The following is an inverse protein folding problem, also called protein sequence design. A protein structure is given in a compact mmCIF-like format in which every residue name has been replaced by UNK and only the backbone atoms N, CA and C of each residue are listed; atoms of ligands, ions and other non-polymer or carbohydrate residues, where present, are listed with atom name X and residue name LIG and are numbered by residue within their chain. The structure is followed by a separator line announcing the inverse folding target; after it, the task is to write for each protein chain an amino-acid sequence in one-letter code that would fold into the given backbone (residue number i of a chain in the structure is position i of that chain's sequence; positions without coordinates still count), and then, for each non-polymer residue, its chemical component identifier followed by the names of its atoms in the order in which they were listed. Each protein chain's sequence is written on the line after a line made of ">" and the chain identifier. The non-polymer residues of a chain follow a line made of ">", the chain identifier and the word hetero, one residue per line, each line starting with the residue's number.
data_IF_758944811449
#
_entry.id   IF_758944811449
#
_cell.length_a   1.000
_cell.length_b   1.000
_cell.length_c   1.000
_cell.angle_alpha   90.00
_cell.angle_beta   90.00
_cell.angle_gamma   90.00
#
_symmetry.space_group_name_H-M   'P 1'
#
loop_
_entity.id
_entity.type
_entity.pdbx_description
1 polymer ?
#
# COMPACT_ATOMS: atom_id res chain seq x y z
N UNK A 1 13.32 1.27 -5.63
CA UNK A 1 12.74 0.17 -6.52
C UNK A 1 11.95 0.36 -7.34
N UNK A 2 10.84 1.11 -6.91
CA UNK A 2 10.19 1.97 -7.50
C UNK A 2 10.19 3.72 -7.69
N UNK A 3 9.71 4.23 -8.45
CA UNK A 3 10.05 5.73 -8.53
C UNK A 3 8.67 5.69 -9.20
N UNK A 4 7.90 7.28 -8.78
CA UNK A 4 6.60 7.70 -9.84
C UNK A 4 7.64 9.51 -9.73
N UNK A 5 7.72 9.77 -11.10
CA UNK A 5 7.60 10.84 -11.52
C UNK A 5 6.99 12.14 -11.95
N UNK A 6 6.46 12.96 -11.55
CA UNK A 6 5.12 13.93 -12.06
C UNK A 6 4.62 13.45 -12.30
N UNK A 7 3.82 12.24 -11.99
CA UNK A 7 2.48 11.91 -12.50
C UNK A 7 1.06 12.47 -12.55
N UNK A 8 0.52 12.77 -13.69
CA UNK A 8 -0.65 12.90 -13.77
C UNK A 8 -1.32 11.97 -13.87
N UNK A 9 -2.98 11.89 -13.61
CA UNK A 9 -3.64 10.62 -14.18
C UNK A 9 -4.98 11.71 -13.87
N UNK A 10 -6.17 11.45 -15.14
CA UNK A 10 -7.06 11.91 -15.60
C UNK A 10 -8.06 10.92 -15.39
N UNK A 11 -9.04 11.12 -14.99
CA UNK A 11 -10.51 10.35 -15.16
C UNK A 11 -11.75 10.52 -16.26
N UNK A 12 -12.09 9.59 -17.19
CA UNK A 12 -12.41 10.37 -18.01
C UNK A 12 -12.63 11.63 -18.80
N UNK A 13 -10.99 11.79 -19.46
CA UNK A 13 -10.76 12.38 -20.05
C UNK A 13 -10.84 13.92 -19.27
N UNK A 14 -11.66 14.43 -18.19
CA UNK A 14 -12.54 15.73 -17.18
C UNK A 14 -11.85 15.92 -16.32
N UNK A 15 -11.48 14.62 -15.10
CA UNK A 15 -11.28 15.03 -13.86
C UNK A 15 -9.66 14.38 -13.85
N UNK A 16 -9.11 15.19 -13.49
CA UNK A 16 -7.50 15.54 -13.23
C UNK A 16 -7.40 15.15 -11.47
N UNK A 17 -6.72 13.72 -11.03
CA UNK A 17 -6.71 13.03 -9.73
C UNK A 17 -5.95 13.20 -9.28
N UNK A 18 -4.96 12.90 -10.14
CA UNK A 18 -3.11 13.45 -9.87
C UNK A 18 -2.55 14.00 -10.29
N UNK A 19 -2.17 15.59 -9.67
CA UNK A 19 -1.18 16.73 -9.76
C UNK A 19 -0.06 16.80 -10.18
N UNK A 20 0.92 15.59 -10.81
CA UNK A 20 2.18 16.00 -10.65
C UNK A 20 2.49 15.42 -9.67
N UNK A 21 2.44 14.09 -9.13
CA UNK A 21 3.03 13.38 -7.89
C UNK A 21 4.26 12.52 -7.91
N UNK A 22 5.18 12.70 -7.40
CA UNK A 22 6.75 12.21 -7.19
C UNK A 22 6.71 11.58 -5.80
N UNK A 23 7.20 10.07 -5.75
CA UNK A 23 7.43 9.09 -4.64
C UNK A 23 8.77 8.38 -5.44
N UNK A 24 9.19 7.74 -3.88
CA UNK A 24 10.18 6.61 -4.51
C UNK A 24 9.81 5.45 -2.94
N UNK A 25 9.94 4.27 -3.25
CA UNK A 25 10.01 3.19 -2.60
C UNK A 25 11.31 2.24 -2.73
N UNK A 26 12.12 2.83 -1.76
CA UNK A 26 13.45 2.36 -1.63
C UNK A 26 13.20 0.56 -1.36
N UNK A 27 14.38 0.00 -2.13
CA UNK A 27 14.51 -1.52 -2.17
C UNK A 27 14.28 -1.82 -0.43
N UNK A 28 13.91 -3.53 0.37
CA UNK A 28 13.57 -3.43 1.82
C UNK A 28 13.02 -2.55 2.70
N UNK A 29 12.18 -1.24 1.89
CA UNK A 29 11.92 -0.19 2.89
C UNK A 29 10.76 -0.54 3.13
N UNK A 30 9.49 0.11 4.47
CA UNK A 30 8.21 0.65 4.39
C UNK A 30 8.36 1.85 4.42
N UNK A 31 7.19 2.14 3.54
CA UNK A 31 6.85 3.77 3.15
C UNK A 31 5.46 3.84 3.35
N UNK A 32 5.26 4.97 4.34
CA UNK A 32 3.93 5.45 4.28
C UNK A 32 3.11 6.44 3.41
N UNK A 33 2.17 6.05 2.32
CA UNK A 33 1.08 6.87 1.82
C UNK A 33 0.08 7.23 2.56
N UNK A 34 0.18 8.72 2.70
CA UNK A 34 -0.75 9.46 4.13
C UNK A 34 -1.50 9.99 3.15
N UNK A 35 -3.29 10.06 3.65
CA UNK A 35 -4.00 11.24 3.08
C UNK A 35 -4.89 11.11 3.32
N UNK A 36 -6.19 11.95 3.46
CA UNK A 36 -7.61 11.64 3.98
C UNK A 36 -8.19 10.89 2.41
N UNK A 37 -9.31 10.30 2.76
CA UNK A 37 -10.39 9.86 1.89
C UNK A 37 -10.69 10.82 0.56
N UNK A 38 -10.37 10.46 -0.73
CA UNK A 38 -10.80 11.49 -2.17
C UNK A 38 -8.86 11.77 -2.37
N UNK A 39 -8.23 11.81 -1.44
CA UNK A 39 -7.13 12.37 -1.74
C UNK A 39 -6.02 11.79 -3.51
N UNK A 40 -6.64 11.04 -3.56
CA UNK A 40 -5.65 9.91 -4.57
C UNK A 40 -4.87 8.71 -4.64
N UNK A 41 -5.07 8.59 -3.25
CA UNK A 41 -4.31 7.15 -2.91
C UNK A 41 -4.07 6.05 -3.45
N UNK A 42 -5.30 5.27 -3.76
CA UNK A 42 -6.03 4.50 -4.36
C UNK A 42 -5.88 4.41 -5.80
N UNK A 43 -6.48 6.15 -6.67
CA UNK A 43 -5.85 6.22 -8.01
C UNK A 43 -4.25 6.25 -8.26
N UNK A 44 -3.29 6.09 -7.43
CA UNK A 44 -1.83 5.71 -6.98
C UNK A 44 -1.45 4.61 -7.15
N UNK A 45 -2.28 3.82 -6.13
CA UNK A 45 -2.14 2.00 -6.59
C UNK A 45 -2.27 1.92 -7.75
N UNK A 46 -3.54 2.33 -8.42
CA UNK A 46 -4.06 1.47 -9.53
C UNK A 46 -2.93 2.06 -10.63
N UNK A 47 -2.48 3.35 -10.89
CA UNK A 47 -1.74 3.74 -11.75
C UNK A 47 -0.27 2.12 -11.85
N UNK A 48 -0.01 2.40 -10.72
CA UNK A 48 1.27 1.30 -10.35
C UNK A 48 1.15 -0.15 -10.90
N UNK A 49 -0.45 -0.56 -10.48
CA UNK A 49 -0.76 -1.72 -10.89
C UNK A 49 -1.42 -1.61 -12.07
N UNK A 50 -1.44 -0.47 -13.09
CA UNK A 50 -1.62 -0.96 -14.46
C UNK A 50 -3.44 -0.84 -14.39
N UNK A 51 -3.98 -0.94 -13.54
CA UNK A 51 -5.58 -0.81 -13.41
C UNK A 51 -6.26 0.59 -13.88
N UNK A 52 -5.78 1.46 -14.12
CA UNK A 52 -6.56 2.67 -14.49
C UNK A 52 -7.76 2.20 -15.58
N UNK A 53 -7.18 1.58 -16.85
CA UNK A 53 -8.22 1.35 -17.71
C UNK A 53 -9.26 1.00 -17.54
N UNK A 54 -9.32 0.15 -16.45
CA UNK A 54 -10.66 -0.76 -16.05
C UNK A 54 -11.31 0.01 -15.46
N UNK A 55 -11.10 1.23 -15.47
CA UNK A 55 -12.30 2.32 -14.29
C UNK A 55 -11.84 3.89 -15.21
N UNK A 56 -11.85 4.20 -16.78
CA UNK A 56 -11.58 4.95 -17.51
C UNK A 56 -10.72 5.95 -17.42
N UNK A 57 -9.97 5.85 -16.47
CA UNK A 57 -8.46 6.67 -15.80
C UNK A 57 -7.33 5.94 -16.67
N UNK A 58 -6.32 7.37 -16.64
CA UNK A 58 -5.43 7.66 -18.22
C UNK A 58 -4.42 8.10 -17.27
N UNK A 59 -3.22 7.82 -17.69
CA UNK A 59 -1.76 8.56 -17.02
C UNK A 59 -1.86 9.42 -18.71
N UNK A 60 -1.97 10.84 -18.62
CA UNK A 60 -1.59 12.28 -19.23
C UNK A 60 0.10 12.42 -19.32
N UNK A 61 0.60 12.32 -18.11
CA UNK A 61 2.13 12.70 -18.49
C UNK A 61 2.48 12.06 -16.96
N UNK A 62 4.29 12.39 -16.91
CA UNK A 62 4.90 11.31 -16.12
C UNK A 62 5.33 10.07 -16.53
N UNK A 63 6.13 9.35 -15.19
CA UNK A 63 6.23 7.97 -15.66
C UNK A 63 6.64 7.00 -14.21
N UNK A 64 5.92 5.81 -14.42
CA UNK A 64 6.45 5.18 -13.34
C UNK A 64 7.29 4.11 -13.71
N UNK A 65 8.62 3.54 -12.64
CA UNK A 65 9.31 2.82 -12.95
C UNK A 65 9.66 1.60 -11.50
N UNK A 66 9.54 0.71 -11.95
CA UNK A 66 10.07 -0.65 -11.46
C UNK A 66 11.41 -1.08 -11.98
N UNK A 67 12.37 -0.93 -10.74
CA UNK A 67 14.10 -1.53 -11.05
C UNK A 67 14.69 -0.86 -11.73
N UNK A 68 14.07 0.34 -12.73
CA UNK A 68 14.58 1.22 -13.27
C UNK A 68 14.25 1.31 -14.83
N UNK A 69 13.15 -0.02 -14.69
CA UNK A 69 11.97 -0.31 -16.19
C UNK A 69 10.93 0.50 -15.83
N UNK A 70 10.67 1.43 -16.82
CA UNK A 70 9.42 1.85 -17.00
C UNK A 70 8.06 0.41 -17.21
N UNK A 71 6.91 0.72 -16.33
CA UNK A 71 6.12 -0.23 -16.12
C UNK A 71 4.33 0.64 -16.21
N UNK A 72 4.36 2.20 -16.61
CA UNK A 72 3.29 2.20 -16.91
C UNK A 72 2.55 2.35 -18.21
N UNK A 73 3.07 1.70 -18.77
CA UNK A 73 2.12 0.94 -20.07
C UNK A 73 1.94 -0.45 -20.39
N UNK A 74 2.43 -1.47 -18.88
CA UNK A 74 2.06 -2.51 -19.01
C UNK A 74 0.77 -2.71 -18.02
N UNK A 75 0.08 -4.20 -19.10
CA UNK A 75 -1.17 -4.40 -18.30
C UNK A 75 -0.65 -5.45 -16.64
N UNK A 76 -1.86 -5.34 -15.81
CA UNK A 76 -2.00 -6.07 -14.47
C UNK A 76 -1.15 -6.90 -14.01
N UNK A 77 -1.53 -8.06 -15.21
CA UNK A 77 -0.79 -9.05 -15.24
C UNK A 77 0.92 -9.31 -15.33
N UNK A 78 1.33 -8.63 -16.03
CA UNK A 78 3.13 -8.13 -16.52
C UNK A 78 3.39 -7.45 -15.38
N UNK A 79 3.08 -6.65 -14.63
CA UNK A 79 3.03 -5.79 -13.50
C UNK A 79 3.20 -6.86 -12.35
N UNK A 80 2.29 -8.09 -12.21
CA UNK A 80 2.06 -9.17 -11.03
C UNK A 80 3.30 -9.98 -11.60
N UNK A 81 3.87 -10.34 -12.84
CA UNK A 81 4.58 -11.36 -12.90
C UNK A 81 6.66 -10.63 -12.47
N UNK A 82 6.10 -9.34 -12.54
CA UNK A 82 7.31 -8.21 -12.05
C UNK A 82 7.72 -8.21 -10.51
N UNK A 83 6.94 -8.59 -9.77
CA UNK A 83 6.96 -9.13 -8.27
C UNK A 83 6.75 -8.03 -7.40
N UNK A 84 5.23 -7.11 -8.06
CA UNK A 84 4.85 -5.84 -7.74
C UNK A 84 3.42 -6.51 -7.26
N UNK A 85 2.72 -6.76 -6.44
CA UNK A 85 1.46 -7.54 -5.89
C UNK A 85 0.61 -6.51 -4.91
N UNK A 86 -0.63 -6.48 -5.12
CA UNK A 86 -1.56 -5.50 -4.34
C UNK A 86 -2.50 -5.73 -3.51
N UNK A 87 -2.68 -5.70 -2.45
CA UNK A 87 -3.71 -5.52 -1.15
C UNK A 87 -4.88 -5.09 -1.08
N UNK A 88 -5.80 -5.07 -2.12
CA UNK A 88 -6.29 -3.46 -2.28
C UNK A 88 -7.68 -3.76 -1.00
N UNK A 89 -8.15 -2.27 -0.69
CA UNK A 89 -9.06 -2.39 0.53
C UNK A 89 -10.00 -3.39 0.24
N UNK A 90 -10.83 -3.57 1.56
CA UNK A 90 -12.01 -3.98 1.63
C UNK A 90 -11.54 -5.78 1.53
N UNK A 91 -10.37 -6.18 1.43
CA UNK A 91 -10.15 -7.67 2.54
C UNK A 91 -10.22 -8.62 1.24
N UNK A 92 -10.52 -8.31 -0.30
CA UNK A 92 -10.99 -9.25 -1.41
C UNK A 92 -10.61 -10.54 -1.52
N UNK A 93 -11.51 -11.07 -0.34
CA UNK A 93 -10.95 -12.86 -0.50
C UNK A 93 -11.85 -13.84 -1.26
N UNK A 94 -11.17 -14.89 -1.69
CA UNK A 94 -12.28 -15.45 -2.59
C UNK A 94 -13.31 -16.54 -1.26
N UNK A 95 -14.71 -15.83 -1.20
CA UNK A 95 -15.07 -16.44 0.11
C UNK A 95 -16.22 -18.12 0.06
N UNK A 96 -15.92 -18.16 -1.16
CA UNK A 96 -16.13 -19.76 -1.14
C UNK A 96 -15.11 -20.86 -1.35
N UNK A 97 -14.22 -20.06 -1.42
CA UNK A 97 -12.71 -20.81 -1.28
C UNK A 97 -12.35 -21.18 0.15
N UNK A 98 -11.85 -22.20 0.57
CA UNK A 98 -11.43 -22.61 1.74
C UNK A 98 -10.21 -21.29 2.06
N UNK A 99 -9.66 -21.10 3.71
CA UNK A 99 -8.81 -20.26 3.47
C UNK A 99 -7.36 -20.58 3.06
N UNK A 100 -6.93 -22.22 2.56
CA UNK A 100 -5.69 -23.03 2.56
C UNK A 100 -5.70 -22.78 1.16
N UNK A 101 -6.77 -22.89 0.54
CA UNK A 101 -7.38 -22.41 -1.32
C UNK A 101 -6.59 -20.90 -1.76
N UNK A 102 -7.28 -20.13 -0.49
CA UNK A 102 -7.08 -18.76 -0.95
C UNK A 102 -5.60 -18.55 -1.03
N UNK A 103 -5.12 -18.89 0.31
CA UNK A 103 -3.03 -19.18 0.25
C UNK A 103 -2.75 -19.50 -1.22
N UNK A 104 -3.16 -20.79 -1.19
CA UNK A 104 -2.61 -21.38 -2.50
C UNK A 104 -2.63 -20.79 -3.69
N UNK A 105 -3.73 -19.95 -4.50
CA UNK A 105 -4.32 -19.27 -5.48
C UNK A 105 -2.90 -18.22 -5.55
N UNK A 106 -2.69 -17.62 -3.91
CA UNK A 106 -1.13 -16.29 -4.84
C UNK A 106 -0.35 -17.17 -5.19
N UNK A 107 -0.26 -18.40 -5.70
CA UNK A 107 1.05 -18.79 -6.39
C UNK A 107 0.64 -19.63 -7.63
N UNK A 108 -0.13 -18.53 -8.22
CA UNK A 108 -0.94 -19.45 -9.42
C UNK A 108 0.11 -18.61 -10.61
N UNK A 109 0.79 -17.60 -10.27
CA UNK A 109 1.69 -16.75 -11.28
C UNK A 109 3.08 -17.80 -11.37
N UNK A 110 3.44 -18.31 -10.42
CA UNK A 110 4.57 -18.98 -10.39
C UNK A 110 4.78 -19.71 -11.21
N UNK A 111 6.68 -20.10 -11.42
CA UNK A 111 6.96 -21.00 -12.66
C UNK A 111 7.65 -21.99 -11.62
N UNK A 112 8.02 -22.09 -10.09
CA UNK A 112 8.78 -22.80 -9.83
C UNK A 112 8.04 -23.82 -9.19
N UNK A 113 8.97 -24.46 -8.99
CA UNK A 113 8.48 -26.40 -8.05
C UNK A 113 7.43 -26.80 -7.51
N UNK A 114 6.72 -27.48 -7.23
CA UNK A 114 5.86 -27.63 -5.95
C UNK A 114 6.88 -27.25 -4.47
N UNK A 115 8.33 -28.25 -4.25
CA UNK A 115 8.68 -28.03 -3.12
C UNK A 115 9.01 -26.30 -2.50
N UNK A 116 9.65 -25.71 -3.41
CA UNK A 116 9.52 -24.21 -3.29
C UNK A 116 7.98 -24.25 -3.03
N UNK A 117 7.06 -24.05 -3.55
CA UNK A 117 5.52 -23.27 -3.45
C UNK A 117 5.17 -23.71 -2.27
N UNK A 118 5.46 -25.31 -1.87
CA UNK A 118 5.20 -25.71 -0.57
C UNK A 118 5.71 -25.09 0.72
N UNK A 119 7.31 -24.97 0.84
CA UNK A 119 8.32 -24.45 1.65
C UNK A 119 7.82 -22.61 1.90
N UNK A 120 7.28 -22.30 1.08
CA UNK A 120 6.46 -20.80 1.03
C UNK A 120 5.30 -20.67 1.82
N UNK A 121 4.23 -21.94 1.10
CA UNK A 121 3.18 -21.82 2.25
C UNK A 121 3.26 -22.20 3.65
N UNK A 122 4.52 -22.73 3.84
CA UNK A 122 4.70 -23.00 5.32
C UNK A 122 5.32 -22.03 5.81
N UNK A 123 6.30 -21.13 5.17
CA UNK A 123 6.29 -19.71 5.82
C UNK A 123 5.27 -18.20 6.03
N UNK A 124 4.15 -18.75 5.30
CA UNK A 124 3.37 -17.99 5.26
C UNK A 124 2.25 -18.32 6.30
N UNK A 125 2.36 -19.25 6.73
CA UNK A 125 1.18 -19.57 7.76
C UNK A 125 2.38 -19.55 8.84
N UNK A 126 3.35 -19.54 9.26
CA UNK A 126 4.54 -18.87 10.24
C UNK A 126 4.31 -17.51 10.12
N UNK A 127 3.98 -16.67 9.44
CA UNK A 127 3.19 -15.29 9.97
C UNK A 127 1.67 -15.43 10.34
N UNK A 128 1.27 -16.13 9.92
CA UNK A 128 -0.23 -16.27 10.39
C UNK A 128 -1.01 -17.51 10.73
N UNK A 129 -0.51 -17.44 11.97
CA UNK A 129 -0.86 -19.26 13.12
C UNK A 129 -2.59 -18.59 13.18
N UNK A 130 -3.10 -17.25 13.18
CA UNK A 130 -4.51 -17.60 13.06
C UNK A 130 -5.32 -17.97 11.87
N UNK A 131 -4.43 -18.44 10.65
CA UNK A 131 -5.26 -18.99 9.71
C UNK A 131 -5.14 -20.64 9.72
N UNK A 132 -3.79 -20.80 10.12
CA UNK A 132 -3.48 -21.88 10.43
C UNK A 132 -5.16 -22.98 10.90
N UNK A 133 -5.34 -22.59 11.65
CA UNK A 133 -6.67 -23.20 12.82
C UNK A 133 -7.93 -23.54 11.56
N UNK A 134 -7.86 -22.17 10.80
CA UNK A 134 -8.80 -22.42 10.20
C UNK A 134 -8.95 -22.64 8.59
N UNK A 135 -7.92 -23.47 8.49
CA UNK A 135 -7.44 -24.01 6.38
C UNK A 135 -8.92 -24.45 6.00
N UNK A 136 -9.21 -25.29 6.60
CA UNK A 136 -10.78 -26.32 6.15
C UNK A 136 -11.97 -25.21 5.42
N UNK A 137 -11.79 -23.98 6.99
CA UNK A 137 -13.06 -22.86 7.13
C UNK A 137 -13.16 -21.91 5.16
N UNK A 138 -14.30 -21.94 5.05
CA UNK A 138 -14.67 -21.02 4.15
C UNK A 138 -14.26 -19.55 4.28
N UNK A 139 -13.45 -18.53 3.87
CA UNK A 139 -12.62 -17.51 3.54
C UNK A 139 -13.83 -16.48 4.00
N UNK A 140 -15.58 -16.64 3.47
CA UNK A 140 -16.47 -16.24 3.49
C UNK A 140 -17.04 -16.21 5.17
N UNK A 141 -16.34 -17.34 6.14
CA UNK A 141 -16.76 -17.48 7.04
C UNK A 141 -16.06 -17.10 8.31
N UNK A 142 -14.68 -16.69 8.22
CA UNK A 142 -14.22 -16.21 9.57
C UNK A 142 -13.87 -15.02 9.47
N UNK A 143 -13.71 -14.45 10.55
CA UNK A 143 -13.39 -12.92 10.89
C UNK A 143 -13.27 -12.27 10.04
N UNK A 144 -13.44 -10.50 10.06
CA UNK A 144 -12.83 -9.88 9.26
C UNK A 144 -11.59 -9.22 9.24
N UNK A 145 -10.95 -9.81 10.69
CA UNK A 145 -9.00 -9.66 10.70
C UNK A 145 -8.84 -10.78 10.44
N UNK A 146 -8.74 -11.70 10.33
CA UNK A 146 -8.38 -13.28 9.53
C UNK A 146 -8.18 -13.19 8.01
N UNK A 147 -9.53 -12.16 7.40
CA UNK A 147 -9.99 -11.97 6.17
C UNK A 147 -8.93 -11.00 5.38
N UNK A 148 -8.56 -9.74 6.29
CA UNK A 148 -7.67 -9.28 5.98
C UNK A 148 -5.82 -9.68 6.01
N UNK A 149 -5.83 -10.53 7.22
CA UNK A 149 -4.41 -11.56 7.20
C UNK A 149 -4.30 -12.67 5.78
N UNK A 150 -5.74 -13.18 5.40
CA UNK A 150 -6.06 -13.91 4.78
C UNK A 150 -5.20 -13.22 3.16
N UNK A 151 -5.82 -12.08 3.07
CA UNK A 151 -5.64 -11.12 1.64
C UNK A 151 -4.02 -10.89 1.71
N UNK A 152 -3.56 -10.89 3.01
CA UNK A 152 -2.06 -10.45 3.32
C UNK A 152 -1.25 -11.36 2.52
N UNK A 153 -1.66 -13.28 3.26
CA UNK A 153 -1.09 -14.18 2.89
C UNK A 153 -0.90 -14.64 1.83
N UNK A 154 -2.14 -14.54 0.87
CA UNK A 154 -2.25 -14.67 -0.26
C UNK A 154 -1.05 -13.70 -1.01
N UNK A 155 -1.11 -12.82 -0.73
CA UNK A 155 -0.24 -11.94 -1.89
C UNK A 155 1.37 -12.18 -1.78
N UNK A 156 1.64 -12.78 -0.53
CA UNK A 156 2.73 -12.99 -0.12
C UNK A 156 2.92 -14.13 -0.64
N UNK A 157 2.39 -15.42 -0.53
CA UNK A 157 2.54 -16.81 -1.39
C UNK A 157 2.89 -15.86 -3.21
N UNK A 158 2.88 -15.07 -3.67
CA UNK A 158 3.00 -14.59 -4.99
C UNK A 158 5.00 -14.38 -4.55
N UNK A 159 5.50 -14.41 -3.68
CA UNK A 159 6.52 -13.88 -3.66
C UNK A 159 7.30 -12.40 -3.73
N UNK A 160 6.18 -11.39 -3.56
CA UNK A 160 6.60 -9.92 -4.21
C UNK A 160 7.68 -9.45 -3.35
N UNK A 161 8.33 -8.54 -4.63
CA UNK A 161 9.30 -7.74 -4.31
C UNK A 161 9.02 -6.70 -3.62
N UNK A 162 7.65 -6.22 -4.36
CA UNK A 162 7.02 -4.86 -3.40
C UNK A 162 5.37 -5.33 -3.21
N UNK A 163 4.95 -5.49 -2.21
CA UNK A 163 3.74 -5.46 -1.19
C UNK A 163 2.94 -3.74 -1.36
N UNK A 164 1.88 -3.70 -1.76
CA UNK A 164 1.35 -2.13 -2.14
C UNK A 164 -0.16 -2.81 -1.05
N UNK A 165 0.26 -2.03 0.29
CA UNK A 165 -1.20 -2.38 0.76
C UNK A 165 -1.85 -1.20 1.04
N UNK A 166 -3.66 -1.71 0.37
CA UNK A 166 -4.42 -0.34 0.82
C UNK A 166 -5.22 -0.62 1.85
N UNK A 167 -5.15 0.91 2.78
CA UNK A 167 -5.85 0.68 3.92
C UNK A 167 -6.32 -0.56 4.92
N UNK A 168 -5.02 -1.47 5.22
CA UNK A 168 -5.49 -2.84 6.38
C UNK A 168 -5.74 -3.04 7.27
N UNK A 169 -5.80 -1.82 8.16
CA UNK A 169 -5.91 -1.04 9.39
C UNK A 169 -7.75 -0.81 9.17
N UNK A 170 -7.94 -0.85 8.29
CA UNK A 170 -9.29 0.04 8.16
C UNK A 170 -10.60 -0.79 8.48
N UNK A 171 -11.49 -0.60 9.59
CA UNK A 171 -12.83 -1.54 10.00
C UNK A 171 -12.02 -2.78 11.04
N UNK A 172 -10.52 -2.86 11.24
CA UNK A 172 -9.99 -3.43 12.80
C UNK A 172 -10.24 -2.98 14.06
N UNK A 173 -10.31 -4.13 15.14
CA UNK A 173 -10.36 -3.75 16.05
C UNK A 173 -9.04 -3.51 16.37
N UNK A 174 -8.59 -2.43 17.57
CA UNK A 174 -7.37 -2.00 17.55
C UNK A 174 -5.89 -3.04 17.66
N UNK A 175 -6.61 -4.08 18.66
CA UNK A 175 -5.38 -5.10 18.84
C UNK A 175 -5.07 -6.42 17.39
N UNK A 176 -6.05 -6.27 16.24
CA UNK A 176 -5.91 -6.57 15.09
C UNK A 176 -4.87 -5.47 14.27
N UNK A 177 -5.39 -4.20 14.31
CA UNK A 177 -4.28 -3.47 14.14
C UNK A 177 -2.90 -4.13 13.91
N UNK A 178 -2.87 -3.73 15.35
CA UNK A 178 -1.43 -3.92 15.73
C UNK A 178 -0.58 -5.34 15.31
N UNK A 179 -1.14 -6.17 15.35
CA UNK A 179 -1.11 -7.45 14.98
C UNK A 179 -0.48 -7.66 13.35
N UNK A 180 -1.40 -6.84 12.51
CA UNK A 180 -1.16 -6.82 11.50
C UNK A 180 0.25 -6.17 10.93
N UNK A 181 -0.11 -5.14 11.61
CA UNK A 181 1.53 -3.98 11.47
C UNK A 181 2.76 -4.66 12.16
N UNK A 182 2.44 -5.33 12.70
CA UNK A 182 3.84 -6.25 13.53
C UNK A 182 3.85 -7.10 12.53
N UNK A 183 3.57 -7.72 11.48
CA UNK A 183 3.16 -9.04 11.03
C UNK A 183 3.68 -8.33 9.90
N UNK A 184 3.56 -7.21 9.25
CA UNK A 184 3.94 -6.42 7.61
C UNK A 184 5.34 -6.14 8.21
N UNK A 185 5.89 -5.45 9.35
CA UNK A 185 7.02 -5.18 9.78
C UNK A 185 7.76 -6.43 9.84
N UNK A 186 7.63 -7.64 10.15
CA UNK A 186 8.21 -8.76 10.40
C UNK A 186 8.49 -9.22 8.71
N UNK A 187 8.07 -9.30 8.20
CA UNK A 187 7.91 -9.87 6.42
C UNK A 187 8.88 -8.75 5.63
N UNK A 188 8.68 -7.46 6.32
CA UNK A 188 9.56 -6.55 5.34
C UNK A 188 10.84 -6.93 5.83
N UNK A 189 11.25 -7.24 7.59
CA UNK A 189 12.53 -7.49 7.53
C UNK A 189 13.19 -9.21 7.55
N UNK A 190 12.17 -9.98 7.31
CA UNK A 190 12.61 -11.14 7.25
C UNK A 190 12.82 -12.00 5.81
N UNK A 191 11.78 -11.81 4.57
CA UNK A 191 11.66 -11.52 3.61
C UNK A 191 12.33 -10.49 2.43
N UNK A 192 12.73 -9.42 3.39
CA UNK A 192 12.99 -8.32 2.91
C UNK A 192 12.12 -7.42 1.23
N UNK A 193 11.10 -7.82 1.68
CA UNK A 193 9.68 -7.59 0.69
C UNK A 193 9.64 -5.65 0.66
N UNK A 194 9.81 -4.95 0.29
CA UNK A 194 9.65 -3.62 -0.04
C UNK A 194 7.56 -3.43 0.09
N UNK A 195 7.57 -1.88 1.05
CA UNK A 195 5.92 -1.67 1.08
C UNK A 195 5.91 -0.77 0.84
N UNK A 196 4.90 -0.59 -0.06
CA UNK A 196 4.12 0.46 0.02
C UNK A 196 2.73 0.74 0.96
N UNK A 197 2.98 1.54 1.75
CA UNK A 197 1.60 1.37 3.05
C UNK A 197 0.76 2.18 2.82
N UNK A 198 -0.29 2.40 2.21
CA UNK A 198 -1.14 3.52 2.02
C UNK A 198 -2.51 3.42 3.30
N UNK A 199 -2.67 4.50 3.73
CA UNK A 199 -3.25 4.34 4.85
C UNK A 199 -3.87 6.09 5.24
N UNK A 200 -4.97 5.61 6.42
CA UNK A 200 -5.04 7.05 6.84
C UNK A 200 -4.63 6.99 8.41
N UNK A 201 -4.79 6.20 9.34
CA UNK A 201 -4.03 6.28 10.60
C UNK A 201 -2.86 6.43 10.44
N UNK A 202 -2.01 7.72 10.66
CA UNK A 202 -0.50 8.09 9.99
C UNK A 202 -0.32 7.67 11.20
N UNK A 203 -0.41 7.71 12.14
CA UNK A 203 0.41 7.28 13.76
C UNK A 203 0.89 6.01 13.71
N UNK A 204 0.06 5.11 13.15
CA UNK A 204 0.25 3.69 12.84
C UNK A 204 0.97 3.59 11.87
N UNK A 205 0.80 3.88 10.88
CA UNK A 205 1.76 4.01 9.25
C UNK A 205 3.01 4.23 9.82
N UNK A 206 3.34 5.58 10.62
CA UNK A 206 4.80 5.82 10.40
C UNK A 206 5.30 5.30 11.68
N UNK A 207 4.66 4.76 12.94
CA UNK A 207 5.45 3.67 13.23
C UNK A 207 6.07 2.34 12.75
N UNK A 208 5.29 2.01 11.65
CA UNK A 208 6.50 1.26 11.17
C UNK A 208 6.88 1.54 9.72
N UNK A 209 6.83 2.90 9.39
CA UNK A 209 7.60 3.17 8.07
C UNK A 209 8.99 3.91 8.62
N UNK A 210 9.87 3.77 7.47
CA UNK A 210 11.24 4.38 7.69
C UNK A 210 11.16 6.19 6.88
N UNK A 211 9.87 6.20 6.30
CA UNK A 211 10.23 7.47 5.24
C UNK A 211 8.15 7.38 5.01
N UNK A 212 7.78 8.70 4.87
CA UNK A 212 6.35 9.02 4.75
C UNK A 212 6.21 10.17 3.45
N UNK A 213 5.04 9.89 2.48
CA UNK A 213 4.41 10.95 1.88
C UNK A 213 3.08 11.00 2.52
N UNK A 214 2.64 12.51 2.41
CA UNK A 214 1.45 12.89 3.30
C UNK A 214 0.74 13.72 1.90
N UNK A 215 -0.29 13.14 1.27
CA UNK A 215 -1.33 12.92 0.06
C UNK A 215 -2.30 14.20 0.23
N UNK A 216 -2.42 15.55 -0.18
CA UNK A 216 -4.22 15.74 -0.22
C UNK A 216 -4.38 16.72 -1.73
N UNK A 217 -5.62 16.63 -2.19
CA UNK A 217 -6.27 17.53 -3.28
C UNK A 217 -5.31 16.64 -4.59
N UNK A 218 -5.03 15.45 -4.95
CA UNK A 218 -4.08 14.78 -5.86
C UNK A 218 -2.72 15.71 -6.02
N UNK A 219 -1.89 15.62 -4.27
CA UNK A 219 -0.37 16.74 -4.97
C UNK A 219 -0.07 15.85 -3.41
N UNK A 220 1.33 15.51 -3.39
CA UNK A 220 2.24 15.87 -2.25
C UNK A 220 2.22 16.44 -1.49
N UNK A 221 2.29 16.87 -0.55
CA UNK A 221 2.01 18.43 0.37
C UNK A 221 3.39 18.28 1.33
N UNK A 222 3.52 17.06 2.01
CA UNK A 222 4.45 16.65 2.42
C UNK A 222 5.24 15.69 2.69
N UNK A 223 6.41 15.56 2.90
CA UNK A 223 7.39 14.39 2.65
C UNK A 223 8.96 14.46 3.76
N UNK A 224 9.30 13.09 4.29
CA UNK A 224 10.18 13.36 5.08
C UNK A 224 10.18 11.75 5.76
N UNK A 225 11.42 11.59 6.55
CA UNK A 225 11.40 10.50 7.26
C UNK A 225 10.24 10.60 8.47
N UNK A 226 10.00 9.39 8.83
CA UNK A 226 8.90 8.83 9.89
C UNK A 226 8.97 9.96 11.05
N UNK A 227 10.28 9.68 11.54
CA UNK A 227 10.28 10.17 12.61
C UNK A 227 9.77 11.84 12.83
N UNK A 228 10.48 12.51 11.70
CA UNK A 228 10.49 13.50 11.64
C UNK A 228 8.99 13.99 11.26
N UNK A 229 8.27 13.33 10.54
CA UNK A 229 6.66 13.80 10.30
C UNK A 229 5.66 13.50 11.68
N UNK A 230 6.20 12.22 12.62
CA UNK A 230 5.61 12.50 14.22
C UNK A 230 5.89 13.46 15.06
N UNK A 231 7.12 14.19 14.33
CA UNK A 231 7.20 15.39 15.45
C UNK A 231 6.78 16.94 15.12
N UNK A 232 6.05 16.67 13.55
CA UNK A 232 5.69 17.95 13.12
C UNK A 232 4.26 18.14 13.86
N UNK A 233 4.31 19.45 14.38
CA UNK A 233 2.83 20.09 14.72
C UNK A 233 1.56 20.14 13.48
N UNK A 234 2.28 20.21 12.48
CA UNK A 234 0.92 20.64 11.54
C UNK A 234 0.65 18.71 11.07
N UNK A 235 1.49 18.03 11.35
CA UNK A 235 0.88 16.52 11.20
C UNK A 235 -0.25 15.98 12.01
N UNK A 236 0.39 16.30 13.59
CA UNK A 236 -0.38 16.03 14.71
C UNK A 236 -1.74 16.78 14.70
N UNK A 237 -1.72 17.99 14.20
CA UNK A 237 -2.96 18.24 14.22
C UNK A 237 -3.63 18.21 13.39
N UNK A 238 -3.79 17.45 12.05
CA UNK A 238 -4.16 17.08 10.81
C UNK A 238 -4.32 15.75 10.55
N UNK A 239 -3.61 14.92 11.18
CA UNK A 239 -3.19 13.36 10.98
C UNK A 239 -3.18 12.40 12.32
N UNK A 240 -2.25 13.15 13.21
CA UNK A 240 -2.87 12.66 14.41
C UNK A 240 -3.72 12.43 15.30
N UNK A 241 -4.98 13.41 15.56
CA UNK A 241 -5.90 13.57 16.18
C UNK A 241 -5.36 14.22 17.13
N UNK A 242 -4.52 14.89 17.53
CA UNK A 242 -4.33 15.35 18.84
C UNK A 242 -5.08 16.98 18.68
N UNK A 243 -6.01 17.04 18.85
CA UNK A 243 -7.58 18.15 19.22
C UNK A 243 -6.26 20.04 19.91
N UNK A 244 -6.21 20.60 19.31
CA UNK A 244 -6.39 21.81 19.86
C UNK A 244 -7.86 22.14 19.03
N UNK A 245 -8.37 22.91 19.86
CA UNK A 245 -9.81 23.20 19.55
C UNK A 245 -9.64 24.28 18.29
N UNK A 246 -9.22 24.40 17.40
CA UNK A 246 -9.57 25.12 16.08
C UNK A 246 -9.85 23.99 14.77
N UNK A 247 -10.78 24.88 14.21
CA UNK A 247 -11.60 24.21 12.52
C UNK A 247 -10.64 23.38 11.95
N UNK A 248 -10.95 22.72 11.50
CA UNK A 248 -10.53 21.79 10.47
C UNK A 248 -9.52 22.69 9.65
N UNK A 249 -8.63 23.37 8.89
CA UNK A 249 -7.93 23.76 8.23
C UNK A 249 -7.22 22.68 7.66
N UNK A 250 -7.62 22.77 6.14
CA UNK A 250 -6.55 22.59 5.40
C UNK A 250 -5.02 22.16 5.12
N UNK A 251 -4.34 21.46 4.92
CA UNK A 251 -2.56 21.69 4.93
C UNK A 251 -2.51 23.34 4.02
N UNK A 252 -3.33 22.95 2.61
CA UNK A 252 -3.20 23.86 1.90
C UNK A 252 -3.48 25.39 2.08
N UNK A 253 -3.94 25.50 3.10
CA UNK A 253 -3.80 26.68 3.55
C UNK A 253 -3.30 27.37 4.79
N UNK A 254 -2.03 26.67 5.45
CA UNK A 254 -1.67 26.69 6.73
C UNK A 254 -0.44 27.67 5.99
N UNK A 255 0.16 28.69 5.77
CA UNK A 255 0.90 29.52 5.03
C UNK A 255 2.38 29.37 5.53
N UNK A 256 2.67 28.70 6.58
CA UNK A 256 4.25 28.40 6.67
C UNK A 256 5.13 27.20 6.17
N UNK A 257 4.60 26.51 5.07
CA UNK A 257 5.31 25.67 4.50
C UNK A 257 6.03 26.50 3.40
N UNK A 258 7.65 26.67 3.45
CA UNK A 258 8.31 27.01 2.40
C UNK A 258 8.57 25.26 1.40
N UNK A 259 8.16 25.96 0.25
CA UNK A 259 8.11 25.31 -0.73
C UNK A 259 9.43 25.17 -0.96
N UNK A 260 10.11 23.80 -0.58
CA UNK A 260 11.71 23.69 -1.58
C UNK A 260 11.27 23.41 -3.22
N UNK A 261 11.72 24.29 -3.92
CA UNK A 261 12.13 23.88 -5.46
C UNK A 261 13.46 23.23 -5.59
N UNK A 262 13.05 21.49 -5.57
CA UNK A 262 13.69 21.01 -6.29
C UNK A 262 14.58 21.50 -7.77
N UNK A 263 15.44 22.17 -7.14
CA UNK A 263 16.37 22.15 -8.63
C UNK A 263 16.46 20.36 -9.12
N UNK A 264 16.49 20.38 -10.00
CA UNK A 264 17.10 19.58 -11.26
C UNK A 264 18.27 19.77 -11.37
N UNK A 265 19.47 19.11 -10.94
CA UNK A 265 20.63 19.08 -11.78
C UNK A 265 20.70 17.74 -12.24
#
# INVERSE_FOLDING_TARGET
>A
MLRLNNLEVVYNDIILVLRGISLEVPEGSIIAFLGSNGAGKSTTLRAISGLLDYEDGEIKKGTIEFRGSPIHTRGPQEIVRLGICQVPEGRRVFAELTVEENIRVGAHTRRDGKAEIQRDYEMVLSYFPALERRLKVQAGFISGGEQQMLAIARALMARPSLMMLDEPSLGLAPLLVSEIFDIIKRINQEEKVSVLLVEQNALMALAVASYGYIMENGKIVLDGPSHKLMENEDVKEFYLGVKDDKARKSFAEVKHYKRRKRWLS
#
